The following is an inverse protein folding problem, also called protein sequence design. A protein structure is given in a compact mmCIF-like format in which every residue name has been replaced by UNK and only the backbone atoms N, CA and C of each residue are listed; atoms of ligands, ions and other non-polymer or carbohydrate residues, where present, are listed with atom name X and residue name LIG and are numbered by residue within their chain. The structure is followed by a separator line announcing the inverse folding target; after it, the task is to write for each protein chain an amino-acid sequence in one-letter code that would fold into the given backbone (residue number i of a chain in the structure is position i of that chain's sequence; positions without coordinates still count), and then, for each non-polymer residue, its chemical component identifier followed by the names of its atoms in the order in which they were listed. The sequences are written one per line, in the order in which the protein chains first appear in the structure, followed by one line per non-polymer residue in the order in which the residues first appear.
data_IF_032600749178
#
_entry.id   IF_032600749178
#
_cell.length_a   1.000
_cell.length_b   1.000
_cell.length_c   1.000
_cell.angle_alpha   90.00
_cell.angle_beta   90.00
_cell.angle_gamma   90.00
#
_symmetry.space_group_name_H-M   'P 1'
#
loop_
_entity.id
_entity.type
_entity.pdbx_description
1 polymer ?
#
# COMPACT_ATOMS: atom_id res chain seq x y z
N UNK A 1 -17.99 17.46 -18.04
CA UNK A 1 -18.05 16.56 -16.69
C UNK A 1 -18.94 17.85 -15.64
N UNK A 2 -20.37 17.26 -15.98
CA UNK A 2 -21.00 19.03 -14.87
C UNK A 2 -21.09 18.02 -13.91
N UNK A 3 -20.92 18.79 -12.86
CA UNK A 3 -20.74 18.57 -11.37
C UNK A 3 -21.93 19.65 -10.34
N UNK A 4 -22.90 19.02 -9.83
CA UNK A 4 -23.73 20.03 -8.94
C UNK A 4 -23.41 19.80 -8.06
N UNK A 5 -23.32 21.07 -7.29
CA UNK A 5 -23.47 21.19 -5.76
C UNK A 5 -24.38 20.70 -5.21
N UNK A 6 -25.75 20.45 -6.07
CA UNK A 6 -27.05 20.04 -5.35
C UNK A 6 -27.11 18.40 -5.44
N UNK A 7 -26.26 17.88 -5.75
CA UNK A 7 -25.54 16.19 -5.62
C UNK A 7 -25.21 16.11 -4.43
N UNK A 8 -25.58 15.80 -3.09
CA UNK A 8 -25.34 14.96 -1.63
C UNK A 8 -25.17 13.45 -2.10
N UNK A 9 -23.57 12.90 -2.04
CA UNK A 9 -23.35 11.45 -1.85
C UNK A 9 -22.81 11.33 -0.55
N UNK A 10 -24.16 10.24 0.08
CA UNK A 10 -23.52 10.09 1.87
C UNK A 10 -22.61 8.66 1.46
N UNK A 11 -21.69 8.70 1.87
CA UNK A 11 -20.21 7.70 1.94
C UNK A 11 -20.71 6.69 2.80
N UNK A 12 -20.73 5.76 3.31
CA UNK A 12 -20.81 4.71 4.29
C UNK A 12 -19.16 3.88 4.45
N UNK A 13 -18.87 4.57 5.40
CA UNK A 13 -17.59 3.80 5.89
C UNK A 13 -17.82 2.13 6.40
N UNK A 14 -16.70 1.87 6.09
CA UNK A 14 -16.46 0.27 6.12
C UNK A 14 -16.52 -0.23 7.73
N UNK A 15 -17.54 -0.95 7.76
CA UNK A 15 -17.82 -1.15 9.08
C UNK A 15 -17.01 -2.33 9.89
N UNK A 16 -15.85 -3.08 9.05
CA UNK A 16 -15.33 -3.79 9.85
C UNK A 16 -13.21 -3.78 8.90
N UNK A 17 -12.40 -3.88 9.75
CA UNK A 17 -11.03 -3.82 9.09
C UNK A 17 -11.09 -4.62 7.60
N UNK A 18 -11.41 -6.13 7.89
CA UNK A 18 -11.45 -7.19 6.81
C UNK A 18 -12.23 -6.64 5.36
N UNK A 19 -13.04 -5.93 5.58
CA UNK A 19 -13.90 -5.22 4.62
C UNK A 19 -12.88 -4.18 3.88
N UNK A 20 -12.14 -3.61 4.79
CA UNK A 20 -11.45 -2.14 4.81
C UNK A 20 -10.20 -2.65 3.77
N UNK A 21 -9.74 -3.84 4.58
CA UNK A 21 -8.33 -4.43 3.55
C UNK A 21 -8.67 -4.72 2.36
N UNK A 22 -9.93 -5.68 2.18
CA UNK A 22 -10.29 -6.12 0.96
C UNK A 22 -10.47 -5.14 -0.24
N UNK A 23 -11.25 -4.40 0.31
CA UNK A 23 -10.81 -2.70 -0.90
C UNK A 23 -9.88 -2.19 -1.17
N UNK A 24 -8.73 -2.19 -0.46
CA UNK A 24 -7.91 -1.64 -0.27
C UNK A 24 -6.72 -2.91 -1.77
N UNK A 25 -6.93 -3.99 -1.49
CA UNK A 25 -6.48 -4.83 -2.12
C UNK A 25 -7.23 -4.71 -3.37
N UNK A 26 -8.22 -4.27 -3.66
CA UNK A 26 -8.84 -4.42 -4.98
C UNK A 26 -8.69 -2.90 -5.61
N UNK A 27 -8.45 -2.04 -4.69
CA UNK A 27 -7.92 -0.58 -5.40
C UNK A 27 -6.31 -0.99 -5.75
N UNK A 28 -5.83 -1.97 -5.48
CA UNK A 28 -4.24 -2.45 -5.94
C UNK A 28 -4.47 -3.00 -7.28
N UNK A 29 -5.25 -4.07 -7.10
CA UNK A 29 -5.20 -4.89 -8.83
C UNK A 29 -6.07 -3.79 -9.73
N UNK A 30 -7.48 -3.09 -9.37
CA UNK A 30 -7.48 -1.97 -10.02
C UNK A 30 -6.13 -0.78 -11.04
N UNK A 31 -5.76 -0.32 -10.03
CA UNK A 31 -4.38 0.46 -10.39
C UNK A 31 -3.02 0.01 -11.34
N UNK A 32 -2.59 -1.38 -10.71
CA UNK A 32 -2.21 -2.48 -11.90
C UNK A 32 -2.37 -2.55 -12.64
N UNK A 33 -3.87 -3.06 -13.24
CA UNK A 33 -4.41 -2.85 -14.36
C UNK A 33 -4.32 -1.84 -15.63
N UNK A 34 -4.30 -1.11 -14.86
CA UNK A 34 -4.27 0.40 -14.99
C UNK A 34 -3.25 0.79 -15.93
N UNK A 35 -2.07 0.69 -14.81
CA UNK A 35 -0.99 0.64 -15.31
C UNK A 35 -0.39 -0.26 -16.41
N UNK A 36 -0.56 -1.23 -16.55
CA UNK A 36 -0.60 -2.09 -17.35
C UNK A 36 -0.75 -1.61 -18.95
N UNK A 37 -2.43 -1.62 -18.73
CA UNK A 37 -3.15 -0.95 -20.29
C UNK A 37 -2.89 -0.30 -20.68
N UNK A 38 -2.60 1.30 -19.85
CA UNK A 38 -2.24 2.26 -20.51
C UNK A 38 -0.72 2.81 -20.74
N UNK A 39 0.19 2.00 -19.76
CA UNK A 39 1.60 2.37 -19.67
C UNK A 39 1.92 3.72 -18.98
N UNK A 40 0.87 4.02 -18.40
CA UNK A 40 1.03 5.75 -17.68
C UNK A 40 0.62 5.38 -16.72
N UNK A 41 1.94 5.94 -15.88
CA UNK A 41 1.58 6.14 -14.24
C UNK A 41 1.23 7.21 -13.65
N UNK A 42 -0.11 7.71 -13.03
CA UNK A 42 -0.70 8.58 -12.77
C UNK A 42 -0.37 9.04 -11.04
N UNK A 43 0.37 8.13 -10.68
CA UNK A 43 1.20 8.53 -8.97
C UNK A 43 2.11 7.71 -8.60
N UNK A 44 2.33 8.59 -8.12
CA UNK A 44 3.51 8.47 -7.14
C UNK A 44 3.83 7.06 -6.25
N UNK A 45 2.48 6.94 -5.66
CA UNK A 45 2.04 5.71 -4.91
C UNK A 45 2.14 4.25 -5.69
N UNK A 46 1.53 4.99 -7.32
CA UNK A 46 2.09 3.55 -7.84
C UNK A 46 3.47 2.80 -8.08
N UNK A 47 4.28 4.08 -7.54
CA UNK A 47 6.07 3.07 -8.08
C UNK A 47 6.57 3.15 -6.72
N UNK A 48 5.77 4.28 -6.07
CA UNK A 48 7.10 4.27 -4.26
C UNK A 48 6.55 2.41 -3.80
N UNK A 49 5.18 2.68 -3.77
CA UNK A 49 5.21 1.25 -2.86
C UNK A 49 5.65 0.00 -3.33
N UNK A 50 5.20 -0.43 -4.96
CA UNK A 50 5.56 -1.96 -5.08
C UNK A 50 7.23 -1.83 -5.56
N UNK A 51 7.48 -0.86 -6.20
CA UNK A 51 8.90 -0.64 -6.14
C UNK A 51 10.22 -0.75 -4.59
N UNK A 52 9.10 -0.15 -3.70
CA UNK A 52 10.14 -0.31 -2.01
C UNK A 52 9.67 -1.86 -2.00
N UNK A 53 8.43 -2.72 -1.90
CA UNK A 53 8.72 -4.01 -1.99
C UNK A 53 9.31 -5.09 -2.42
N UNK A 54 10.07 -4.75 -3.32
CA UNK A 54 10.78 -5.43 -5.15
C UNK A 54 11.77 -4.86 -4.55
N UNK A 55 12.50 -4.04 -3.76
CA UNK A 55 13.72 -3.74 -3.42
C UNK A 55 14.07 -4.52 -2.02
N UNK A 56 12.93 -4.59 -1.33
CA UNK A 56 13.22 -5.19 0.57
C UNK A 56 13.43 -6.83 -0.22
N UNK A 57 12.94 -7.45 -1.20
CA UNK A 57 12.92 -8.84 -1.88
C UNK A 57 14.10 -9.03 -1.85
N UNK A 58 14.75 -7.93 -2.96
CA UNK A 58 16.00 -8.10 -3.74
C UNK A 58 17.25 -7.77 -2.44
N UNK A 59 16.89 -7.33 -1.89
CA UNK A 59 17.69 -6.97 -0.81
C UNK A 59 18.01 -8.14 0.57
N UNK A 60 17.14 -9.14 0.48
CA UNK A 60 16.93 -10.10 1.23
C UNK A 60 17.76 -11.44 0.87
N UNK A 61 17.37 -11.24 -0.61
CA UNK A 61 18.04 -12.53 -1.10
C UNK A 61 19.63 -11.82 -1.66
N UNK A 62 19.67 -10.74 -1.80
CA UNK A 62 21.60 -10.18 -1.54
C UNK A 62 22.13 -10.50 0.16
N UNK A 63 21.46 -10.26 0.80
CA UNK A 63 22.04 -10.41 2.02
C UNK A 63 22.55 -11.61 2.38
N UNK A 64 22.26 -13.00 1.91
CA UNK A 64 23.12 -14.20 1.64
C UNK A 64 24.03 -14.29 1.21
N UNK A 65 24.41 -13.17 0.65
CA UNK A 65 25.84 -13.01 0.02
C UNK A 65 26.64 -12.03 1.01
N UNK A 66 25.78 -11.13 1.25
CA UNK A 66 26.63 -10.10 1.98
C UNK A 66 25.73 -9.91 3.37
N UNK A 67 26.12 -9.76 4.34
CA UNK A 67 25.75 -9.52 5.54
C UNK A 67 25.19 -7.56 5.44
N UNK A 68 25.77 -6.59 4.83
CA UNK A 68 25.50 -5.58 4.39
C UNK A 68 23.77 -5.31 3.54
N UNK A 69 23.43 -6.22 3.15
CA UNK A 69 22.55 -6.02 2.32
C UNK A 69 21.21 -6.25 3.71
N UNK A 70 21.50 -7.21 4.67
CA UNK A 70 20.64 -7.43 6.09
C UNK A 70 20.66 -6.33 6.83
N UNK A 71 21.81 -5.75 6.80
CA UNK A 71 21.62 -4.21 7.42
C UNK A 71 20.87 -3.38 7.23
N UNK A 72 20.83 -3.13 6.11
CA UNK A 72 20.32 -2.30 4.81
C UNK A 72 19.00 -2.61 5.00
N UNK A 73 18.38 -3.65 4.76
CA UNK A 73 17.07 -4.02 4.66
C UNK A 73 16.23 -3.62 6.20
N UNK A 74 17.24 -4.05 7.65
CA UNK A 74 16.85 -3.85 8.97
C UNK A 74 16.61 -2.18 8.76
N UNK A 75 17.59 -1.62 8.34
CA UNK A 75 17.66 0.28 8.40
C UNK A 75 16.18 0.16 7.92
N UNK A 76 15.88 0.39 6.52
CA UNK A 76 14.65 0.51 5.93
C UNK A 76 13.38 0.39 5.99
N UNK A 77 13.61 -0.94 6.99
CA UNK A 77 12.16 -1.50 7.79
C UNK A 77 11.88 -0.32 8.95
N UNK A 78 13.06 -0.01 9.86
CA UNK A 78 13.02 0.84 10.77
C UNK A 78 12.62 2.02 10.50
N UNK A 79 13.28 2.56 8.92
CA UNK A 79 12.80 3.80 9.08
C UNK A 79 11.43 3.76 8.49
N UNK A 80 10.77 2.67 7.57
CA UNK A 80 9.40 2.51 7.47
C UNK A 80 8.30 2.79 8.71
N UNK A 81 8.59 1.91 9.80
CA UNK A 81 8.18 2.00 10.86
C UNK A 81 8.17 3.22 11.76
N UNK A 82 9.16 4.01 11.61
CA UNK A 82 9.31 5.19 12.25
C UNK A 82 7.98 6.10 11.45
N UNK A 83 8.13 6.21 10.09
CA UNK A 83 6.95 6.77 9.21
C UNK A 83 5.53 6.25 9.65
N UNK A 84 5.51 5.41 9.94
CA UNK A 84 3.89 5.14 10.54
C UNK A 84 3.41 5.18 12.07
N UNK A 85 4.87 5.27 12.80
CA UNK A 85 4.16 5.62 14.21
C UNK A 85 4.23 7.25 13.86
N UNK A 86 4.93 7.97 13.39
CA UNK A 86 5.10 9.88 13.53
C UNK A 86 3.89 9.87 12.43
N UNK A 87 3.43 9.72 11.58
CA UNK A 87 2.25 9.85 11.08
C UNK A 87 0.76 9.45 11.78
N UNK A 88 0.75 8.24 12.78
CA UNK A 88 -0.18 7.97 13.53
C UNK A 88 -0.11 8.34 14.62
N UNK A 89 1.01 9.14 15.39
CA UNK A 89 1.13 10.47 16.50
C UNK A 89 0.70 11.29 16.44
N UNK A 90 1.02 12.07 14.95
CA UNK A 90 0.52 13.49 14.43
C UNK A 90 -1.37 13.33 14.47
N UNK A 91 -1.51 12.35 13.93
CA UNK A 91 -2.92 11.81 13.10
C UNK A 91 -3.94 12.09 14.92
N UNK A 92 -3.78 11.05 15.96
CA UNK A 92 -4.01 10.47 16.96
C UNK A 92 -3.32 10.79 18.03
N UNK A 93 -3.01 12.29 18.46
CA UNK A 93 -2.51 12.98 19.92
C UNK A 93 -3.30 12.30 21.29
N UNK A 94 -4.60 12.14 21.13
CA UNK A 94 -5.47 11.99 22.44
C UNK A 94 -5.48 10.70 22.87
N UNK A 95 -5.40 9.39 21.66
CA UNK A 95 -5.26 8.35 22.50
C UNK A 95 -4.39 7.13 22.14
N UNK A 96 -3.37 6.60 22.77
CA UNK A 96 -2.58 5.36 22.51
C UNK A 96 -3.22 4.24 21.82
N UNK A 97 -4.24 3.91 22.50
CA UNK A 97 -5.34 3.41 21.36
C UNK A 97 -5.44 3.32 20.23
N UNK A 98 -5.94 4.24 20.07
CA UNK A 98 -6.52 4.80 18.64
C UNK A 98 -5.30 4.94 17.69
N UNK A 99 -4.07 5.82 18.55
CA UNK A 99 -2.95 5.39 17.42
C UNK A 99 -2.75 4.05 16.90
N UNK A 100 -2.04 2.57 17.93
CA UNK A 100 -2.04 2.15 17.55
C UNK A 100 -2.87 0.70 16.45
N UNK A 101 -4.23 1.05 16.94
CA UNK A 101 -5.41 0.95 15.28
C UNK A 101 -4.95 1.51 13.99
N UNK A 102 -4.73 2.90 14.53
CA UNK A 102 -4.32 3.30 12.91
C UNK A 102 -3.12 3.17 12.31
N UNK A 103 -2.02 3.02 13.23
CA UNK A 103 -0.91 2.21 12.73
C UNK A 103 -0.94 0.86 11.93
N UNK A 104 -1.76 -0.11 12.50
CA UNK A 104 -2.25 -1.00 12.12
C UNK A 104 -2.86 -1.23 10.93
N UNK A 105 -3.86 -0.27 10.49
CA UNK A 105 -4.80 0.12 9.55
C UNK A 105 -3.97 0.41 8.66
N UNK A 106 -2.84 1.40 9.36
CA UNK A 106 -1.73 1.98 7.40
C UNK A 106 -0.95 0.95 7.51
N UNK A 107 -0.65 -0.14 8.00
CA UNK A 107 0.64 -1.10 7.47
C UNK A 107 -0.42 -1.64 6.35
N UNK A 108 -1.69 -2.45 6.96
CA UNK A 108 -2.12 -3.70 6.64
C UNK A 108 -2.72 -2.89 5.19
N UNK A 109 -2.74 -1.49 4.80
CA UNK A 109 -3.54 -0.70 4.03
C UNK A 109 -2.09 -1.12 2.97
N UNK A 110 -1.01 -1.08 3.64
CA UNK A 110 -0.20 -0.64 2.36
C UNK A 110 0.52 -2.45 1.64
N UNK A 111 0.11 -2.64 2.87
CA UNK A 111 0.54 -4.73 2.21
C UNK A 111 -0.87 -4.79 1.14
N UNK A 112 -2.09 -4.49 1.21
CA UNK A 112 -2.97 -5.20 0.70
C UNK A 112 -3.32 -4.42 -0.64
N UNK A 113 -2.59 -3.33 -0.68
CA UNK A 113 -2.30 -1.91 -1.43
C UNK A 113 -1.64 -3.47 -3.14
N UNK A 114 0.12 -3.57 -1.98
CA UNK A 114 1.09 -3.93 -3.48
C UNK A 114 0.76 -5.08 -3.65
N UNK A 115 -0.31 -6.23 -2.31
CA UNK A 115 -0.04 -7.48 -3.18
C UNK A 115 -1.55 -7.56 -4.36
N UNK A 116 -2.21 -6.23 -3.93
CA UNK A 116 -3.23 -6.82 -5.02
C UNK A 116 -2.82 -6.10 -6.27
N UNK A 117 -1.65 -4.83 -5.74
CA UNK A 117 -0.77 -4.12 -7.52
C UNK A 117 -0.27 -5.73 -8.29
N UNK A 118 0.55 -6.41 -7.57
CA UNK A 118 0.97 -7.49 -8.06
C UNK A 118 0.26 -8.26 -8.64
N UNK A 119 -0.64 -8.89 -7.56
CA UNK A 119 -1.81 -9.69 -8.23
C UNK A 119 -2.28 -9.10 -9.64
N UNK A 120 -2.42 -7.93 -9.89
CA UNK A 120 -3.11 -7.40 -11.21
C UNK A 120 -1.83 -8.29 -12.32
N UNK A 121 -0.46 -8.10 -12.36
CA UNK A 121 0.15 -8.55 -13.50
C UNK A 121 -0.58 -9.78 -13.65
N UNK A 122 -0.18 -11.05 -12.67
CA UNK A 122 -1.34 -12.51 -12.66
C UNK A 122 -2.16 -12.44 -13.52
N UNK A 123 -3.51 -11.23 -13.54
CA UNK A 123 -4.66 -11.28 -13.76
C UNK A 123 -4.13 -11.14 -15.47
N UNK A 124 -3.65 -10.30 -15.39
CA UNK A 124 -3.21 -9.36 -17.12
C UNK A 124 -2.87 -10.81 -18.13
N UNK A 125 -1.48 -11.32 -17.38
CA UNK A 125 -0.89 -12.38 -18.03
C UNK A 125 -2.35 -13.55 -18.33
N UNK A 126 -2.82 -13.84 -17.37
CA UNK A 126 -4.09 -15.13 -17.07
C UNK A 126 -5.29 -14.37 -18.52
N UNK A 127 -5.23 -13.32 -18.50
CA UNK A 127 -6.55 -12.68 -19.96
C UNK A 127 -5.87 -12.45 -20.71
N UNK A 128 -5.00 -12.17 -21.24
CA UNK A 128 -4.02 -11.39 -22.28
C UNK A 128 -3.53 -12.87 -23.23
N UNK A 129 -3.60 -14.32 -22.86
CA UNK A 129 -3.50 -15.41 -23.45
C UNK A 129 -5.08 -15.68 -23.93
#
# INVERSE_FOLDING_TARGET
TYVSSKIKAYYYSRETIKKFIKLMFNYGVSRGLFVIKNKTITSLRQVILPTSSLACIVMFFLGFKNLFFFYLLLLFILFYFLLIITTSLIKNRKSIQNMTRYAACLFGTHIAWTLGFFYSFILYFKYSL
#
